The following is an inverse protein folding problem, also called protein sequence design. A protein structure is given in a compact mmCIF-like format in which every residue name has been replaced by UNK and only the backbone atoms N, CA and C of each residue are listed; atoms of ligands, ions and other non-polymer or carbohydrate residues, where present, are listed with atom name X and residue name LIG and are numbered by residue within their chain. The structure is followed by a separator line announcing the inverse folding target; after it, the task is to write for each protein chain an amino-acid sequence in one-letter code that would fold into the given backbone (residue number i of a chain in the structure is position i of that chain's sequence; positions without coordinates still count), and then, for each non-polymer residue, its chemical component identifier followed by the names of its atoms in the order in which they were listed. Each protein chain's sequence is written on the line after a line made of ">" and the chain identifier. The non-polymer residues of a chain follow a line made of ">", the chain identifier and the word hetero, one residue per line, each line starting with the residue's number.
data_IF_895999990565
#
_entry.id   IF_895999990565
#
_cell.length_a   1.000
_cell.length_b   1.000
_cell.length_c   1.000
_cell.angle_alpha   90.00
_cell.angle_beta   90.00
_cell.angle_gamma   90.00
#
_symmetry.space_group_name_H-M   'P 1'
#
loop_
_entity.id
_entity.type
_entity.pdbx_description
1 polymer ?
#
# COMPACT_ATOMS: atom_id res chain seq x y z
N UNK A 1 -12.23 24.77 -4.22
CA UNK A 1 -12.94 24.39 -2.80
C UNK A 1 -14.23 24.05 -2.85
N UNK A 2 -14.93 23.94 -4.36
CA UNK A 2 -16.63 24.03 -4.30
C UNK A 2 -16.67 22.05 -4.43
N UNK A 3 -15.96 21.32 -5.16
CA UNK A 3 -15.50 19.91 -5.69
C UNK A 3 -15.33 19.32 -4.12
N UNK A 4 -14.97 19.73 -2.83
CA UNK A 4 -14.86 19.30 -1.84
C UNK A 4 -16.20 18.69 -1.01
N UNK A 5 -16.68 19.90 -0.86
CA UNK A 5 -18.28 19.62 -1.02
C UNK A 5 -18.95 18.76 -1.26
N UNK A 6 -19.12 18.81 -2.48
CA UNK A 6 -19.81 18.18 -3.60
C UNK A 6 -19.42 16.41 -3.34
N UNK A 7 -17.85 16.34 -3.52
CA UNK A 7 -17.80 15.18 -3.04
C UNK A 7 -18.59 14.33 -1.78
N UNK A 8 -18.45 15.29 -0.72
CA UNK A 8 -19.02 14.51 0.41
C UNK A 8 -20.98 14.61 0.25
N UNK A 9 -21.31 15.12 -0.48
CA UNK A 9 -22.54 15.45 -0.94
C UNK A 9 -22.69 14.34 -1.87
N UNK A 10 -21.80 13.58 -2.81
CA UNK A 10 -22.00 12.40 -3.68
C UNK A 10 -21.88 11.18 -2.89
N UNK A 11 -21.09 11.29 -1.53
CA UNK A 11 -21.21 10.12 -0.65
C UNK A 11 -22.52 9.76 0.03
N UNK A 12 -23.17 10.91 0.36
CA UNK A 12 -24.83 11.06 0.70
C UNK A 12 -25.36 10.61 -0.10
N UNK A 13 -25.48 10.84 -1.28
CA UNK A 13 -26.98 11.10 -2.41
C UNK A 13 -26.41 9.00 -2.79
N UNK A 14 -24.99 8.41 -2.65
CA UNK A 14 -25.04 7.44 -3.05
C UNK A 14 -25.49 6.74 -1.93
N UNK A 15 -25.56 6.67 -1.01
CA UNK A 15 -26.28 6.13 0.25
C UNK A 15 -27.52 5.73 -0.46
N UNK A 16 -28.52 7.37 -0.69
CA UNK A 16 -30.25 7.34 -1.00
C UNK A 16 -29.98 6.10 -2.26
N UNK A 17 -29.43 6.00 -3.19
CA UNK A 17 -29.46 5.74 -4.85
C UNK A 17 -27.86 4.62 -4.75
N UNK A 18 -28.22 3.20 -3.86
CA UNK A 18 -27.30 2.22 -3.87
C UNK A 18 -27.16 1.36 -5.17
N UNK A 19 -26.33 1.33 -5.99
CA UNK A 19 -25.97 0.64 -6.75
C UNK A 19 -25.73 -1.14 -6.32
N UNK A 20 -26.70 -1.96 -6.30
CA UNK A 20 -26.72 -3.24 -6.15
C UNK A 20 -26.24 -3.93 -7.04
N UNK A 21 -25.44 -5.39 -6.35
CA UNK A 21 -24.59 -5.91 -7.04
C UNK A 21 -25.67 -6.94 -8.42
N UNK A 22 -26.98 -6.96 -7.84
CA UNK A 22 -28.04 -7.52 -8.63
C UNK A 22 -27.92 -6.44 -10.54
N UNK A 23 -27.76 -5.34 -10.05
CA UNK A 23 -28.53 -4.32 -11.38
C UNK A 23 -27.07 -4.07 -12.27
N UNK A 24 -26.05 -4.89 -11.86
CA UNK A 24 -24.40 -4.45 -12.51
C UNK A 24 -24.48 -5.71 -13.56
N UNK A 25 -23.98 -5.14 -15.10
CA UNK A 25 -23.75 -6.06 -15.74
C UNK A 25 -22.45 -7.03 -15.78
N UNK A 26 -22.89 -8.56 -15.78
CA UNK A 26 -21.60 -9.15 -15.65
C UNK A 26 -21.00 -9.06 -16.84
N UNK A 27 -19.47 -8.14 -17.33
CA UNK A 27 -19.22 -8.54 -18.40
C UNK A 27 -18.18 -9.93 -18.55
N UNK A 28 -17.98 -10.40 -17.74
CA UNK A 28 -17.10 -11.73 -17.72
C UNK A 28 -17.36 -13.00 -16.44
N UNK A 29 -17.50 -13.35 -16.60
CA UNK A 29 -17.45 -14.72 -15.45
C UNK A 29 -19.17 -14.59 -15.32
N UNK A 30 -19.49 -15.61 -14.20
CA UNK A 30 -20.55 -15.10 -13.15
C UNK A 30 -20.66 -14.16 -11.81
N UNK A 31 -19.49 -13.82 -11.80
CA UNK A 31 -19.28 -12.30 -10.38
C UNK A 31 -19.15 -11.31 -10.86
N UNK A 32 -20.21 -10.58 -10.57
CA UNK A 32 -19.87 -8.93 -10.59
C UNK A 32 -18.58 -8.27 -10.44
N UNK A 33 -17.76 -8.87 -9.44
CA UNK A 33 -16.65 -8.62 -8.74
C UNK A 33 -15.23 -8.22 -9.97
N UNK A 34 -15.74 -8.97 -10.75
CA UNK A 34 -14.91 -9.54 -11.98
C UNK A 34 -14.78 -8.55 -13.04
N UNK A 35 -16.11 -7.89 -13.18
CA UNK A 35 -16.78 -6.74 -14.45
C UNK A 35 -15.65 -5.68 -13.84
N UNK A 36 -16.06 -5.11 -12.19
CA UNK A 36 -15.18 -3.80 -11.40
C UNK A 36 -13.69 -3.69 -11.38
N UNK A 37 -13.34 -5.31 -11.49
CA UNK A 37 -11.90 -5.23 -11.57
C UNK A 37 -11.73 -4.88 -13.08
N UNK A 38 -12.19 -5.25 -14.59
CA UNK A 38 -11.91 -5.25 -15.69
C UNK A 38 -11.99 -3.61 -15.10
N UNK A 39 -12.99 -3.01 -15.12
CA UNK A 39 -13.40 -1.66 -14.93
C UNK A 39 -12.02 -0.35 -14.46
N UNK A 40 -11.17 -1.34 -13.33
CA UNK A 40 -10.47 -0.44 -12.49
C UNK A 40 -8.78 -0.56 -13.19
N UNK A 41 -9.12 -1.78 -14.31
CA UNK A 41 -8.11 -1.95 -15.66
C UNK A 41 -7.52 -0.93 -16.31
N UNK A 42 -9.30 -1.02 -16.67
CA UNK A 42 -9.26 0.29 -18.02
C UNK A 42 -9.06 1.49 -17.30
N UNK A 43 -9.72 2.09 -16.36
CA UNK A 43 -9.95 3.36 -15.65
C UNK A 43 -8.19 3.39 -15.65
N UNK A 44 -7.17 2.58 -14.82
CA UNK A 44 -5.59 2.56 -14.68
C UNK A 44 -5.01 2.60 -15.89
N UNK A 45 -5.56 2.09 -16.89
CA UNK A 45 -5.20 2.53 -18.68
C UNK A 45 -4.54 3.82 -18.81
N UNK A 46 -5.86 4.21 -18.75
CA UNK A 46 -6.53 5.53 -19.11
C UNK A 46 -6.00 6.81 -18.17
N UNK A 47 -6.27 6.26 -16.76
CA UNK A 47 -5.25 7.36 -16.10
C UNK A 47 -3.99 7.34 -15.84
N UNK A 48 -3.02 6.32 -16.05
CA UNK A 48 -1.67 6.49 -16.30
C UNK A 48 -1.13 6.83 -17.56
N UNK A 49 -2.12 7.16 -18.27
CA UNK A 49 -1.47 7.38 -20.10
C UNK A 49 -1.74 9.06 -20.14
N UNK A 50 -3.09 9.46 -19.42
CA UNK A 50 -3.12 11.00 -19.15
C UNK A 50 -1.84 11.86 -18.46
N UNK A 51 -2.09 13.09 -18.82
CA UNK A 51 -1.33 14.03 -17.86
C UNK A 51 -1.45 14.31 -16.32
N UNK A 52 -0.64 14.51 -15.70
CA UNK A 52 -0.47 13.78 -14.13
C UNK A 52 -1.42 15.36 -13.77
N UNK A 53 -1.75 16.92 -14.32
CA UNK A 53 -2.44 17.41 -13.86
C UNK A 53 -4.39 17.58 -14.30
N UNK A 54 -4.06 16.28 -15.30
CA UNK A 54 -5.44 16.42 -15.58
C UNK A 54 -6.50 15.75 -14.71
N UNK A 55 -6.23 14.44 -14.51
CA UNK A 55 -6.74 13.60 -13.71
C UNK A 55 -6.16 13.38 -12.29
N UNK A 56 -5.19 12.62 -12.03
CA UNK A 56 -4.16 12.68 -10.97
C UNK A 56 -3.94 13.12 -10.08
N UNK A 57 -3.71 14.95 -10.22
CA UNK A 57 -3.68 15.77 -9.12
C UNK A 57 -4.79 16.59 -8.74
N UNK A 58 -6.16 16.48 -9.76
CA UNK A 58 -7.16 17.08 -9.15
C UNK A 58 -7.99 16.28 -8.25
N UNK A 59 -7.85 14.32 -8.19
CA UNK A 59 -8.09 13.87 -7.63
C UNK A 59 -7.52 13.35 -6.49
N UNK A 60 -6.27 13.13 -6.30
CA UNK A 60 -5.62 12.89 -5.22
C UNK A 60 -5.75 14.40 -4.35
N UNK A 61 -6.45 15.47 -4.94
CA UNK A 61 -6.36 16.71 -3.96
C UNK A 61 -8.13 16.16 -3.05
N UNK A 62 -8.78 15.63 -3.53
CA UNK A 62 -10.14 15.41 -3.29
C UNK A 62 -9.88 14.40 -2.43
N UNK A 63 -9.45 13.13 -2.80
CA UNK A 63 -8.88 12.20 -2.12
C UNK A 63 -8.50 12.69 -0.43
N UNK A 64 -7.45 13.44 -0.47
CA UNK A 64 -6.69 14.02 0.37
C UNK A 64 -7.74 14.43 1.42
N UNK A 65 -9.13 15.14 1.25
CA UNK A 65 -9.84 15.51 2.03
C UNK A 65 -10.59 14.71 2.16
N UNK A 66 -10.99 13.21 2.25
CA UNK A 66 -11.95 12.55 2.45
C UNK A 66 -10.90 11.31 3.38
N UNK A 67 -9.58 11.48 3.07
CA UNK A 67 -8.47 10.95 4.26
C UNK A 67 -8.20 11.95 5.51
N UNK A 68 -8.11 12.80 5.36
CA UNK A 68 -8.16 13.75 6.30
C UNK A 68 -9.57 14.18 7.55
N UNK A 69 -10.14 14.08 6.67
CA UNK A 69 -11.98 13.67 7.46
C UNK A 69 -11.99 12.23 8.54
N UNK A 70 -11.33 11.57 7.59
CA UNK A 70 -11.05 10.42 7.98
C UNK A 70 -10.22 9.97 9.12
N UNK A 71 -9.42 10.48 9.21
CA UNK A 71 -8.13 10.50 10.13
C UNK A 71 -8.81 11.33 11.63
N UNK A 72 -9.17 12.59 11.25
CA UNK A 72 -9.75 13.61 12.14
C UNK A 72 -10.80 12.77 12.91
N UNK A 73 -11.70 12.79 12.14
CA UNK A 73 -12.66 11.71 12.65
C UNK A 73 -12.67 9.99 13.45
N UNK A 74 -11.93 9.84 12.71
CA UNK A 74 -11.81 8.30 13.23
C UNK A 74 -10.62 8.77 14.54
N UNK A 75 -9.75 9.54 14.82
CA UNK A 75 -8.99 9.92 15.86
C UNK A 75 -9.90 10.26 16.78
N UNK A 76 -10.43 11.08 16.56
CA UNK A 76 -11.35 11.64 18.02
C UNK A 76 -12.39 10.91 18.46
N UNK A 77 -13.01 10.22 17.41
CA UNK A 77 -13.84 8.86 17.86
C UNK A 77 -13.69 7.95 18.42
N UNK A 78 -12.32 7.14 18.69
CA UNK A 78 -11.29 6.31 18.77
C UNK A 78 -11.15 6.79 20.05
N UNK A 79 -10.32 8.02 20.30
CA UNK A 79 -10.00 8.82 22.05
C UNK A 79 -11.40 8.70 22.59
N UNK A 80 -12.62 9.13 22.45
CA UNK A 80 -13.52 9.57 23.07
C UNK A 80 -14.58 8.46 23.46
N UNK A 81 -14.23 7.35 22.69
CA UNK A 81 -15.48 5.96 22.72
C UNK A 81 -15.27 5.11 23.59
N UNK A 82 -14.15 5.12 24.12
CA UNK A 82 -13.73 4.43 25.38
C UNK A 82 -13.93 2.71 24.95
N UNK A 83 -13.37 2.11 24.07
CA UNK A 83 -13.55 1.21 23.51
C UNK A 83 -12.39 0.00 24.24
N UNK A 84 -12.83 -1.15 24.59
CA UNK A 84 -12.21 -2.41 24.76
C UNK A 84 -11.93 -3.14 24.26
N UNK A 85 -10.68 -2.87 24.09
CA UNK A 85 -9.36 -3.59 23.18
C UNK A 85 -9.77 -5.32 23.55
N UNK A 86 -10.25 -6.07 22.83
CA UNK A 86 -11.22 -7.43 23.04
C UNK A 86 -9.95 -8.33 22.23
N UNK A 87 -9.34 -8.06 21.41
CA UNK A 87 -8.37 -8.51 20.63
C UNK A 87 -7.46 -9.32 21.66
N UNK A 88 -6.29 -10.59 21.90
CA UNK A 88 -5.67 -10.68 22.59
C UNK A 88 -4.01 -10.19 22.38
N UNK A 89 -3.50 -9.10 23.36
CA UNK A 89 -2.22 -8.81 23.11
C UNK A 89 -1.07 -9.53 22.61
N UNK A 90 -1.35 -10.77 22.81
CA UNK A 90 0.05 -11.83 22.44
C UNK A 90 -0.89 -12.93 22.18
N UNK A 91 -1.24 -13.16 21.26
CA UNK A 91 -1.24 -14.75 20.30
C UNK A 91 -0.66 -15.46 19.78
N UNK A 92 0.91 -15.47 19.92
CA UNK A 92 1.68 -16.40 19.83
C UNK A 92 3.08 -15.96 18.76
N UNK A 93 4.03 -16.65 18.74
CA UNK A 93 5.16 -16.14 17.60
C UNK A 93 5.20 -16.80 16.39
N UNK A 94 4.30 -17.59 16.39
CA UNK A 94 4.43 -18.13 15.19
C UNK A 94 2.44 -18.09 13.97
N UNK A 95 2.66 -17.66 12.95
CA UNK A 95 1.12 -17.47 12.09
C UNK A 95 1.26 -18.90 11.76
N UNK A 96 -0.26 -19.52 11.47
CA UNK A 96 -0.05 -20.96 10.75
C UNK A 96 -0.43 -20.45 8.98
N UNK A 97 -0.12 -19.83 8.85
CA UNK A 97 -0.16 -19.61 7.27
C UNK A 97 1.04 -18.56 7.02
N UNK A 98 1.69 -17.74 8.00
CA UNK A 98 2.55 -16.67 7.51
C UNK A 98 4.25 -17.27 7.77
N UNK A 99 3.98 -17.98 9.26
CA UNK A 99 5.31 -18.38 9.57
C UNK A 99 5.51 -17.59 10.94
N UNK A 100 6.79 -17.69 11.50
CA UNK A 100 7.02 -16.99 12.82
C UNK A 100 7.37 -15.53 12.30
N UNK A 101 6.41 -14.99 13.40
CA UNK A 101 6.58 -13.41 13.14
C UNK A 101 7.59 -12.79 13.38
N UNK A 102 9.54 -12.76 13.34
CA UNK A 102 10.18 -12.78 13.32
C UNK A 102 10.82 -13.48 12.08
N UNK A 103 11.06 -12.95 10.79
CA UNK A 103 10.99 -11.17 10.14
C UNK A 103 9.50 -11.17 9.92
N UNK A 104 9.01 -12.03 9.68
CA UNK A 104 7.74 -11.87 8.45
C UNK A 104 6.88 -9.96 8.98
N UNK A 105 6.78 -9.84 10.49
CA UNK A 105 6.12 -8.71 10.54
C UNK A 105 7.00 -7.44 9.88
N UNK A 106 8.40 -7.34 9.78
CA UNK A 106 8.73 -6.39 9.32
C UNK A 106 8.33 -6.28 7.79
N UNK A 107 8.24 -7.43 7.00
CA UNK A 107 7.48 -7.45 5.50
C UNK A 107 6.39 -6.69 5.48
N UNK A 108 5.70 -7.52 6.37
CA UNK A 108 4.27 -7.37 6.05
C UNK A 108 3.52 -6.08 6.90
N UNK A 109 4.03 -5.22 7.49
CA UNK A 109 3.82 -3.96 8.27
C UNK A 109 5.13 -2.90 7.79
N UNK A 110 4.42 -2.39 6.39
CA UNK A 110 5.40 -1.71 5.35
C UNK A 110 5.38 -0.10 5.59
N UNK A 111 4.32 0.11 4.47
CA UNK A 111 4.10 1.80 4.52
C UNK A 111 3.82 2.92 5.69
N UNK A 112 3.17 2.04 6.30
CA UNK A 112 3.01 2.97 8.17
C UNK A 112 4.12 2.99 8.97
N UNK A 113 5.19 2.09 8.88
CA UNK A 113 6.45 2.01 9.93
C UNK A 113 7.16 2.10 9.01
N UNK A 114 8.11 1.78 7.74
CA UNK A 114 8.92 2.44 6.75
C UNK A 114 8.78 1.82 5.26
N UNK A 115 8.84 2.66 4.54
CA UNK A 115 8.29 2.68 3.00
C UNK A 115 9.71 2.48 2.12
N UNK A 116 9.91 2.11 1.01
CA UNK A 116 10.62 2.09 -0.21
C UNK A 116 10.06 2.85 -1.25
N UNK A 117 8.73 2.51 -1.77
CA UNK A 117 8.09 3.28 -2.27
C UNK A 117 7.97 4.57 -2.25
N UNK A 118 7.41 5.02 -1.05
CA UNK A 118 7.18 6.57 -0.66
C UNK A 118 9.09 7.09 -0.74
N UNK A 119 10.04 6.44 -0.98
CA UNK A 119 10.91 6.81 -0.83
C UNK A 119 11.76 7.18 -2.14
N UNK A 120 12.26 6.37 -3.01
CA UNK A 120 12.67 5.80 -4.38
C UNK A 120 12.14 5.91 -5.03
N UNK A 121 10.64 5.20 -5.28
CA UNK A 121 9.60 5.38 -6.10
C UNK A 121 8.73 6.23 -6.59
N UNK A 122 8.44 6.47 -5.51
CA UNK A 122 7.80 8.32 -5.16
C UNK A 122 8.34 9.39 -5.21
N UNK A 123 9.52 9.54 -5.66
CA UNK A 123 10.53 10.59 -6.11
C UNK A 123 10.32 10.99 -7.87
N UNK A 124 9.61 9.82 -8.57
CA UNK A 124 9.24 10.17 -9.65
C UNK A 124 7.66 10.83 -10.09
N UNK A 125 7.34 11.27 -8.94
CA UNK A 125 5.71 12.17 -8.49
C UNK A 125 5.66 13.19 -7.81
N UNK A 126 6.20 12.91 -6.67
CA UNK A 126 5.83 13.80 -5.19
C UNK A 126 6.89 14.91 -5.41
N UNK A 127 8.24 14.21 -5.26
CA UNK A 127 9.04 15.30 -5.43
C UNK A 127 9.16 16.52 -6.51
N UNK A 128 8.27 16.22 -7.90
CA UNK A 128 8.26 16.91 -8.79
C UNK A 128 6.90 17.75 -8.51
N UNK A 129 6.26 17.85 -7.61
CA UNK A 129 5.15 18.73 -7.17
C UNK A 129 5.64 19.49 -6.20
N UNK A 130 7.01 19.58 -5.31
CA UNK A 130 7.27 20.21 -4.52
C UNK A 130 7.20 21.91 -5.41
N UNK A 131 6.93 23.17 -4.70
CA UNK A 131 6.96 24.34 -4.97
C UNK A 131 8.62 24.61 -4.77
N UNK A 132 9.38 24.26 -3.81
CA UNK A 132 10.62 24.55 -3.44
C UNK A 132 11.15 23.20 -2.33
N UNK A 133 12.27 23.45 -2.18
CA UNK A 133 12.73 22.24 -1.60
C UNK A 133 12.90 22.39 0.22
N UNK A 134 12.57 23.62 0.87
CA UNK A 134 12.09 23.38 1.24
C UNK A 134 10.65 22.69 2.06
N UNK A 135 9.96 22.16 0.88
CA UNK A 135 8.32 22.06 1.09
C UNK A 135 8.75 20.01 1.55
N UNK A 136 9.97 19.42 1.09
CA UNK A 136 10.32 18.53 1.06
C UNK A 136 10.37 17.76 2.57
N UNK A 137 10.41 18.70 3.48
CA UNK A 137 10.26 18.04 4.81
C UNK A 137 8.63 17.99 5.43
N UNK A 138 8.21 18.83 4.73
CA UNK A 138 7.29 19.29 5.66
C UNK A 138 5.76 17.76 4.50
N UNK A 139 5.85 17.59 3.05
CA UNK A 139 5.50 16.61 2.41
C UNK A 139 5.87 15.69 2.72
N UNK A 140 7.33 15.18 3.40
CA UNK A 140 7.80 13.78 3.31
C UNK A 140 7.33 13.52 4.62
N UNK A 141 7.82 13.80 5.67
CA UNK A 141 7.59 13.55 7.38
C UNK A 141 6.46 13.70 7.99
N UNK A 142 5.59 15.09 7.02
CA UNK A 142 4.09 15.29 7.79
C UNK A 142 3.54 13.94 7.20
N UNK A 143 3.36 13.97 5.83
CA UNK A 143 3.12 12.99 5.04
C UNK A 143 3.25 11.40 5.82
N UNK A 144 4.40 10.76 5.75
CA UNK A 144 4.30 9.43 6.92
C UNK A 144 4.07 9.98 8.18
N UNK A 145 4.24 10.77 9.14
CA UNK A 145 3.28 11.17 10.51
C UNK A 145 1.74 10.57 9.98
N UNK A 146 0.58 11.11 9.25
CA UNK A 146 -0.30 10.89 9.24
C UNK A 146 -0.63 9.45 8.90
N UNK A 147 0.37 8.98 7.49
CA UNK A 147 0.28 7.62 7.49
C UNK A 147 -0.07 6.33 8.63
N UNK A 148 1.19 7.16 9.46
CA UNK A 148 1.49 6.41 10.73
C UNK A 148 -0.35 6.66 11.54
N UNK A 149 -0.30 7.54 11.73
CA UNK A 149 -1.95 7.63 12.28
C UNK A 149 -2.90 7.02 11.92
N UNK A 150 -2.85 6.72 11.04
CA UNK A 150 -3.64 5.98 9.59
C UNK A 150 -3.52 4.62 10.23
N UNK A 151 -2.50 4.10 10.09
CA UNK A 151 -2.05 2.47 10.78
C UNK A 151 -2.49 2.20 11.67
N UNK A 152 -2.24 3.61 12.83
CA UNK A 152 -2.75 3.03 14.55
C UNK A 152 -4.49 2.98 14.13
N UNK A 153 -5.08 4.04 13.39
CA UNK A 153 -6.50 3.59 13.32
C UNK A 153 -6.94 2.11 13.10
N UNK A 154 -6.35 1.97 12.28
CA UNK A 154 -6.51 0.76 11.45
C UNK A 154 -6.51 -0.78 12.22
N UNK A 155 -5.38 -0.79 13.10
CA UNK A 155 -4.66 -1.16 13.83
C UNK A 155 -5.89 -1.44 14.97
N UNK A 156 -6.60 -0.44 15.54
CA UNK A 156 -7.35 -0.23 16.48
C UNK A 156 -8.56 -0.81 15.94
N UNK A 157 -9.26 -0.85 14.97
CA UNK A 157 -10.39 -1.07 14.26
C UNK A 157 -10.35 -2.80 14.42
N UNK A 158 -9.64 -3.41 14.30
CA UNK A 158 -9.20 -4.69 14.32
C UNK A 158 -8.76 -5.23 15.95
N UNK A 159 -8.31 -4.22 16.69
CA UNK A 159 -8.12 -4.31 17.94
C UNK A 159 -9.44 -4.59 19.03
N UNK A 160 -10.01 -3.89 18.82
CA UNK A 160 -12.30 -3.87 18.71
C UNK A 160 -12.34 -5.02 19.03
N UNK A 161 -11.42 -5.99 18.01
CA UNK A 161 -12.45 -7.15 17.84
C UNK A 161 -12.37 -8.29 18.90
N UNK A 162 -12.84 -9.20 19.23
CA UNK A 162 -12.58 -10.55 19.62
C UNK A 162 -11.91 -11.38 19.41
N UNK A 163 -11.18 -12.08 19.56
CA UNK A 163 -10.38 -13.68 18.66
C UNK A 163 -11.59 -14.17 18.44
N UNK A 164 -11.57 -14.39 17.25
CA UNK A 164 -12.54 -15.55 16.36
C UNK A 164 -14.09 -14.65 16.28
N UNK A 165 -14.21 -13.71 16.19
CA UNK A 165 -15.23 -12.84 15.83
C UNK A 165 -15.21 -12.87 14.33
N UNK A 166 -16.54 -12.87 13.68
CA UNK A 166 -16.94 -13.52 12.56
C UNK A 166 -16.06 -12.16 11.54
N UNK A 167 -15.61 -10.69 12.22
CA UNK A 167 -15.59 -9.95 11.19
C UNK A 167 -14.36 -9.91 11.21
N UNK A 168 -13.36 -10.49 12.03
CA UNK A 168 -12.24 -10.63 11.69
C UNK A 168 -12.08 -11.43 10.51
N UNK A 169 -12.57 -12.45 9.77
CA UNK A 169 -12.39 -13.36 8.55
C UNK A 169 -13.16 -11.91 7.57
N UNK A 170 -13.56 -10.89 7.42
CA UNK A 170 -13.64 -9.98 6.27
C UNK A 170 -12.90 -9.41 5.42
N UNK A 171 -13.02 -9.00 4.84
CA UNK A 171 -11.90 -8.21 3.78
C UNK A 171 -11.14 -7.14 5.12
N UNK A 172 -9.64 -6.61 4.85
CA UNK A 172 -9.55 -5.57 5.75
C UNK A 172 -10.52 -4.07 5.40
N UNK A 173 -10.56 -4.25 4.19
CA UNK A 173 -11.39 -2.62 3.96
C UNK A 173 -13.00 -3.13 4.97
N UNK A 174 -13.50 -4.04 4.64
CA UNK A 174 -14.61 -4.30 5.89
C UNK A 174 -14.33 -4.03 7.10
N UNK A 175 -13.55 -4.35 7.93
CA UNK A 175 -13.16 -4.01 9.03
C UNK A 175 -13.02 -2.86 9.19
N UNK A 176 -12.00 -2.28 8.77
CA UNK A 176 -11.69 -0.72 8.66
C UNK A 176 -12.98 0.09 8.64
N UNK A 177 -14.01 -0.05 7.65
CA UNK A 177 -15.36 0.48 7.52
C UNK A 177 -15.90 0.37 9.04
N UNK A 178 -16.08 -0.50 9.31
CA UNK A 178 -16.65 -0.90 10.84
C UNK A 178 -16.24 -0.17 11.94
N UNK A 179 -15.07 -0.74 11.99
CA UNK A 179 -14.70 0.55 13.06
C UNK A 179 -15.12 1.88 12.90
N UNK A 180 -14.45 2.43 11.82
CA UNK A 180 -14.98 3.61 11.39
C UNK A 180 -16.28 4.56 11.79
N UNK A 181 -17.09 3.25 11.33
CA UNK A 181 -18.51 3.34 11.70
C UNK A 181 -18.65 3.82 12.97
N UNK A 182 -18.14 3.15 13.73
CA UNK A 182 -18.20 2.92 15.84
C UNK A 182 -17.69 3.89 16.03
N UNK A 183 -16.59 4.35 15.57
CA UNK A 183 -15.51 5.83 15.88
C UNK A 183 -16.38 7.10 15.20
N UNK A 184 -17.09 6.89 14.27
CA UNK A 184 -17.87 8.41 13.96
C UNK A 184 -19.58 8.18 14.81
N UNK A 185 -19.86 7.39 15.13
CA UNK A 185 -21.38 7.49 16.27
C UNK A 185 -20.56 8.00 17.27
N UNK A 186 -19.53 7.97 17.73
CA UNK A 186 -19.13 8.71 19.22
C UNK A 186 -19.37 9.86 18.66
N UNK A 187 -19.26 10.64 17.96
CA UNK A 187 -19.26 11.95 16.98
C UNK A 187 -20.82 11.97 16.55
N UNK A 188 -21.73 11.53 16.83
CA UNK A 188 -23.17 11.63 16.73
C UNK A 188 -23.24 11.74 15.11
N UNK A 189 -22.82 10.83 14.22
CA UNK A 189 -22.48 10.51 12.59
C UNK A 189 -23.18 9.12 12.61
N UNK A 190 -24.24 9.39 12.06
CA UNK A 190 -24.91 7.43 11.62
C UNK A 190 -23.98 6.33 11.83
N UNK A 191 -24.12 5.34 12.43
CA UNK A 191 -22.66 4.67 11.76
C UNK A 191 -22.83 3.85 10.85
N UNK A 192 -24.07 3.62 9.96
CA UNK A 192 -23.88 3.22 8.70
C UNK A 192 -23.02 4.17 7.90
N UNK A 193 -23.84 5.18 7.58
CA UNK A 193 -22.57 5.95 7.23
C UNK A 193 -21.31 6.68 7.45
N UNK A 194 -20.85 6.35 8.92
CA UNK A 194 -19.32 6.49 9.10
C UNK A 194 -18.62 5.16 8.24
N UNK A 195 -19.78 3.85 8.30
CA UNK A 195 -18.96 2.81 7.66
C UNK A 195 -18.89 3.26 6.51
N UNK A 196 -19.36 3.31 5.43
CA UNK A 196 -19.66 3.81 4.12
C UNK A 196 -18.27 4.91 3.87
N UNK A 197 -18.34 5.71 4.47
CA UNK A 197 -17.13 7.09 4.76
C UNK A 197 -15.90 6.28 5.27
N UNK A 198 -15.88 5.56 5.54
CA UNK A 198 -14.44 4.94 6.21
C UNK A 198 -13.88 4.05 4.70
N UNK A 199 -15.08 3.15 4.63
CA UNK A 199 -15.34 2.42 3.26
C UNK A 199 -14.36 2.79 2.05
N UNK A 200 -14.89 4.47 1.47
CA UNK A 200 -14.75 5.51 0.74
C UNK A 200 -13.30 5.80 0.83
N UNK A 201 -13.19 6.69 2.16
CA UNK A 201 -11.86 7.12 2.47
C UNK A 201 -10.54 6.40 2.21
N UNK A 202 -10.50 4.76 2.50
CA UNK A 202 -9.78 3.84 2.03
C UNK A 202 -9.53 3.15 1.04
N UNK A 203 -10.57 2.86 0.42
CA UNK A 203 -10.43 2.24 -1.11
C UNK A 203 -9.65 3.79 -1.54
N UNK A 204 -10.37 5.09 -1.95
CA UNK A 204 -10.17 5.69 -2.82
C UNK A 204 -8.51 5.96 -2.44
N UNK A 205 -7.92 6.06 -1.03
CA UNK A 205 -6.55 6.19 -0.70
C UNK A 205 -6.25 5.07 -1.74
N UNK A 206 -6.27 4.22 -1.51
CA UNK A 206 -5.85 2.55 -2.36
C UNK A 206 -5.50 2.98 -3.87
N UNK A 207 -6.96 3.56 -4.40
CA UNK A 207 -7.03 3.57 -5.88
C UNK A 207 -6.18 4.82 -5.95
N UNK A 208 -5.66 5.96 -5.05
CA UNK A 208 -4.38 6.89 -5.62
C UNK A 208 -3.04 5.81 -6.16
N UNK A 209 -2.68 4.89 -4.73
CA UNK A 209 -1.33 4.14 -5.05
C UNK A 209 -1.66 3.64 -6.16
N UNK A 210 -2.86 2.71 -7.01
CA UNK A 210 -2.98 2.27 -7.95
C UNK A 210 -2.33 2.71 -9.07
N UNK A 211 -2.94 4.13 -9.42
CA UNK A 211 -2.97 5.03 -10.53
C UNK A 211 -1.37 5.65 -10.23
N UNK A 212 -0.77 5.56 -9.20
CA UNK A 212 0.70 6.08 -9.00
C UNK A 212 1.33 5.09 -9.45
N UNK A 213 1.43 3.84 -8.60
CA UNK A 213 2.15 2.95 -9.32
C UNK A 213 2.10 2.11 -10.52
N UNK A 214 0.98 1.90 -11.23
CA UNK A 214 0.79 1.66 -12.94
C UNK A 214 1.55 2.93 -13.35
N UNK A 215 1.46 4.20 -13.21
CA UNK A 215 2.58 5.38 -14.15
C UNK A 215 3.92 5.45 -13.48
N UNK A 216 4.17 4.90 -12.81
CA UNK A 216 5.77 4.98 -12.46
C UNK A 216 6.51 3.37 -12.93
N UNK A 217 5.50 2.16 -12.84
CA UNK A 217 5.77 1.00 -13.24
C UNK A 217 5.89 1.13 -14.92
N UNK A 218 4.84 2.01 -15.87
CA UNK A 218 5.09 2.16 -17.01
C UNK A 218 6.64 3.37 -17.19
N UNK A 219 6.99 4.31 -16.37
CA UNK A 219 7.98 4.64 -16.41
C UNK A 219 9.55 3.96 -16.21
N UNK A 220 9.62 3.07 -15.41
CA UNK A 220 10.35 2.15 -15.27
C UNK A 220 10.29 1.52 -16.80
N UNK A 221 9.02 0.95 -17.41
CA UNK A 221 9.11 0.22 -18.53
C UNK A 221 9.76 0.54 -19.35
N UNK A 222 9.38 1.91 -19.90
CA UNK A 222 9.74 3.23 -21.15
C UNK A 222 11.37 2.97 -20.96
N UNK A 223 12.28 3.68 -19.81
CA UNK A 223 13.56 3.69 -19.35
C UNK A 223 14.48 2.64 -19.69
N UNK A 224 13.95 1.53 -19.15
CA UNK A 224 14.79 -0.31 -19.23
C UNK A 224 14.87 -0.21 -20.76
N UNK A 225 13.68 -0.13 -21.28
CA UNK A 225 13.58 -0.33 -22.11
C UNK A 225 13.85 0.82 -23.95
N UNK A 226 14.34 1.36 -23.04
CA UNK A 226 15.03 3.15 -23.76
C UNK A 226 13.81 3.09 -24.97
N UNK A 227 12.04 3.12 -24.66
CA UNK A 227 11.49 3.39 -25.81
C UNK A 227 10.98 4.68 -25.12
N UNK A 228 10.90 5.73 -26.30
CA UNK A 228 10.08 6.90 -26.22
C UNK A 228 9.19 7.23 -27.19
N UNK A 229 8.13 8.11 -26.80
CA UNK A 229 6.56 8.75 -27.65
C UNK A 229 5.73 8.46 -27.64
N UNK A 230 4.57 8.77 -28.54
CA UNK A 230 3.50 8.23 -28.29
C UNK A 230 2.56 6.87 -28.21
N UNK A 231 3.43 6.22 -28.86
CA UNK A 231 3.45 4.50 -28.92
C UNK A 231 3.56 3.79 -27.61
N UNK A 232 4.88 4.14 -27.38
CA UNK A 232 5.44 3.46 -26.46
C UNK A 232 4.89 3.76 -25.00
N UNK A 233 4.12 4.89 -24.80
CA UNK A 233 3.54 5.63 -23.52
C UNK A 233 2.18 4.15 -23.54
N UNK A 234 1.35 4.05 -24.44
CA UNK A 234 0.40 2.86 -24.48
C UNK A 234 0.71 1.85 -24.31
N UNK A 235 1.49 0.93 -25.14
CA UNK A 235 2.34 -0.38 -24.93
C UNK A 235 2.94 -0.63 -23.79
N UNK A 236 3.68 0.68 -23.40
CA UNK A 236 4.00 -0.08 -21.93
C UNK A 236 3.65 0.35 -21.11
N UNK A 237 2.30 0.88 -20.85
CA UNK A 237 1.24 0.86 -20.10
C UNK A 237 0.50 -0.27 -20.38
N UNK A 238 0.40 -1.10 -20.91
CA UNK A 238 -0.46 -1.86 -21.33
C UNK A 238 0.38 -3.33 -21.03
N UNK A 239 1.60 -3.26 -21.35
CA UNK A 239 2.96 -4.47 -20.80
C UNK A 239 2.83 -4.45 -18.77
N UNK A 240 2.79 -3.29 -18.40
CA UNK A 240 2.94 -2.95 -17.22
C UNK A 240 1.28 -3.49 -15.86
N UNK A 241 0.06 -3.77 -16.97
CA UNK A 241 -0.74 -4.01 -16.65
C UNK A 241 -1.41 -5.49 -16.94
N UNK A 242 -0.40 -6.25 -17.81
CA UNK A 242 -0.50 -7.50 -18.03
C UNK A 242 -0.42 -8.87 -16.53
N UNK A 243 -0.05 -8.41 -16.19
CA UNK A 243 0.57 -9.32 -14.69
C UNK A 243 -0.85 -8.77 -13.98
N UNK A 244 -0.97 -7.55 -13.47
CA UNK A 244 -2.03 -7.56 -12.90
C UNK A 244 -3.54 -7.82 -13.47
N UNK A 245 -4.16 -7.69 -14.75
CA UNK A 245 -5.36 -8.34 -15.62
C UNK A 245 -4.86 -9.65 -15.22
N UNK A 246 -3.86 -10.40 -15.64
CA UNK A 246 -4.19 -11.88 -14.95
C UNK A 246 -4.08 -12.44 -13.84
N UNK A 247 -3.66 -11.73 -12.88
CA UNK A 247 -4.06 -12.19 -11.46
C UNK A 247 -5.00 -11.89 -10.90
N UNK A 248 -5.55 -10.94 -11.60
CA UNK A 248 -7.33 -10.16 -11.19
C UNK A 248 -8.09 -11.54 -11.77
N UNK A 249 -8.19 -12.07 -12.63
CA UNK A 249 -8.86 -12.83 -13.84
C UNK A 249 -8.78 -14.19 -13.17
N UNK A 250 -7.96 -14.42 -12.50
CA UNK A 250 -7.55 -16.29 -12.16
C UNK A 250 -7.78 -16.14 -10.44
N UNK A 251 -8.29 -17.34 -10.11
CA UNK A 251 -8.89 -17.77 -8.79
C UNK A 251 -7.41 -18.93 -8.18
N UNK A 252 -6.57 -17.87 -7.71
CA UNK A 252 -5.64 -18.47 -6.87
C UNK A 252 -6.17 -19.40 -5.48
N UNK A 253 -5.99 -20.70 -5.46
CA UNK A 253 -6.24 -21.96 -4.07
C UNK A 253 -5.18 -21.77 -3.31
N UNK A 254 -5.43 -22.06 -2.03
CA UNK A 254 -4.57 -22.74 -1.07
C UNK A 254 -3.99 -24.17 -1.35
N UNK A 255 -3.52 -24.95 -0.77
CA UNK A 255 -2.69 -26.24 -0.56
C UNK A 255 -4.07 -27.35 -0.23
N UNK A 256 -5.06 -26.87 0.20
CA UNK A 256 -6.02 -27.47 0.71
C UNK A 256 -7.38 -27.09 -0.75
N UNK A 257 -7.48 -26.28 -1.55
CA UNK A 257 -8.01 -25.95 -2.35
C UNK A 257 -8.91 -25.20 -2.45
N UNK A 258 -9.05 -24.03 -1.45
CA UNK A 258 -9.94 -23.02 -1.02
C UNK A 258 -9.52 -22.18 -1.72
N UNK A 259 -10.60 -20.90 -2.25
CA UNK A 259 -10.17 -19.85 -2.69
C UNK A 259 -9.45 -19.07 -2.07
N UNK A 260 -8.10 -18.04 -2.50
CA UNK A 260 -7.51 -17.20 -1.57
C UNK A 260 -7.23 -16.21 -2.60
N UNK A 261 -7.57 -15.41 -2.12
CA UNK A 261 -7.57 -13.82 -2.64
C UNK A 261 -5.91 -13.40 -3.25
N UNK A 262 -5.58 -13.32 -4.18
CA UNK A 262 -4.54 -12.89 -4.90
C UNK A 262 -3.20 -12.30 -4.12
N UNK A 263 -4.37 -10.96 -3.78
CA UNK A 263 -3.77 -10.24 -2.49
C UNK A 263 -2.60 -10.64 -1.85
N UNK A 264 -3.45 -11.69 -0.77
CA UNK A 264 -2.68 -12.26 0.30
C UNK A 264 -1.46 -13.63 -0.10
N UNK A 265 -1.57 -13.66 -1.09
CA UNK A 265 -0.68 -14.63 -2.28
C UNK A 265 0.85 -13.11 -2.21
N UNK A 266 0.69 -12.35 -2.30
CA UNK A 266 1.95 -11.25 -3.29
C UNK A 266 1.80 -10.18 -2.65
N UNK A 267 1.44 -10.46 -1.05
CA UNK A 267 1.26 -8.94 0.16
C UNK A 267 3.04 -9.33 0.84
N UNK A 268 3.25 -10.84 0.79
CA UNK A 268 4.71 -11.07 1.60
C UNK A 268 5.66 -10.52 0.18
N UNK A 269 5.65 -10.52 -0.59
CA UNK A 269 6.77 -10.68 -1.59
C UNK A 269 6.58 -8.98 -2.25
N UNK A 270 5.51 -7.98 -2.02
CA UNK A 270 5.39 -7.30 -2.05
C UNK A 270 6.11 -6.58 -1.18
N UNK A 271 5.76 -6.89 0.33
CA UNK A 271 6.70 -6.15 1.52
C UNK A 271 8.07 -6.40 1.54
N UNK A 272 8.35 -7.70 0.83
CA UNK A 272 9.82 -7.45 1.64
C UNK A 272 10.80 -6.66 0.11
N UNK A 273 9.84 -6.85 -0.99
CA UNK A 273 10.65 -5.59 -2.37
C UNK A 273 10.74 -4.24 -1.83
N UNK A 274 9.54 -3.84 -0.91
CA UNK A 274 9.19 -2.51 -0.67
C UNK A 274 10.50 -2.20 0.27
N UNK A 275 10.78 -3.30 1.37
CA UNK A 275 11.85 -3.00 2.70
C UNK A 275 13.31 -3.08 1.73
N UNK A 276 13.35 -3.80 0.88
CA UNK A 276 14.86 -3.90 -0.15
C UNK A 276 15.09 -2.23 -0.45
N UNK A 277 13.78 -1.70 -1.25
CA UNK A 277 14.11 -0.09 -1.82
C UNK A 277 14.39 0.32 -0.59
N UNK A 278 13.47 0.20 0.65
CA UNK A 278 13.87 0.72 1.84
C UNK A 278 15.65 1.18 1.94
N UNK A 279 16.24 -0.17 2.05
CA UNK A 279 16.94 -0.53 2.55
C UNK A 279 18.05 0.00 1.50
N UNK A 280 17.69 0.01 0.53
CA UNK A 280 18.74 1.07 -0.52
C UNK A 280 18.45 2.70 -0.19
N UNK A 281 17.81 3.06 -0.22
CA UNK A 281 17.15 4.65 0.27
C UNK A 281 17.78 4.66 1.52
N UNK A 282 18.44 3.93 2.32
CA UNK A 282 19.03 4.20 3.99
C UNK A 282 20.22 4.13 3.08
N UNK A 283 20.81 3.17 2.75
CA UNK A 283 22.37 2.66 1.90
C UNK A 283 22.31 4.33 1.22
N UNK A 284 21.42 4.91 0.69
CA UNK A 284 22.28 6.25 -0.28
C UNK A 284 22.42 7.05 0.50
N UNK A 285 21.52 7.18 1.79
CA UNK A 285 21.36 8.39 3.10
C UNK A 285 22.45 8.59 3.79
N UNK A 286 23.19 7.06 4.05
CA UNK A 286 24.17 6.28 5.02
C UNK A 286 25.67 7.27 4.25
N UNK A 287 25.60 6.96 2.76
CA UNK A 287 27.01 7.10 1.70
C UNK A 287 27.36 8.58 1.54
N UNK A 288 25.78 9.26 1.82
CA UNK A 288 25.87 10.54 1.59
C UNK A 288 26.18 11.35 2.41
N UNK A 289 25.94 10.99 4.20
CA UNK A 289 26.36 11.68 5.19
C UNK A 289 27.20 11.19 5.55
N UNK A 290 28.16 10.24 5.07
CA UNK A 290 29.42 10.09 5.60
C UNK A 290 30.44 11.14 4.58
N UNK A 291 29.81 11.38 3.15
CA UNK A 291 30.75 12.10 1.75
C UNK A 291 30.69 13.53 2.65
N UNK A 292 29.64 13.93 3.74
CA UNK A 292 29.94 15.15 4.11
C UNK A 292 29.95 15.39 5.47
N UNK A 293 30.81 14.22 5.93
CA UNK A 293 31.07 14.20 7.10
C UNK A 293 30.21 14.41 8.17
N UNK A 294 29.20 13.63 8.24
CA UNK A 294 28.24 14.02 9.24
C UNK A 294 27.73 12.69 9.96
N UNK A 295 27.28 12.26 11.73
CA UNK A 295 27.15 11.19 11.50
C UNK A 295 26.20 10.54 10.83
N UNK A 296 26.89 9.34 11.00
CA UNK A 296 25.79 7.99 10.08
C UNK A 296 24.87 6.92 11.22
N UNK A 297 25.67 7.10 12.09
CA UNK A 297 24.84 5.98 12.70
C UNK A 297 23.33 5.55 12.81
N UNK A 298 22.67 6.86 12.63
CA UNK A 298 21.21 6.77 13.19
C UNK A 298 20.17 6.46 11.84
N UNK A 299 21.57 6.52 10.52
CA UNK A 299 21.08 5.83 9.83
C UNK A 299 21.38 4.32 8.98
N UNK A 300 22.19 4.08 9.56
CA UNK A 300 23.50 3.06 9.60
C UNK A 300 22.48 1.74 10.33
N UNK A 301 22.29 2.14 11.48
CA UNK A 301 21.75 1.14 12.43
C UNK A 301 20.23 0.41 11.71
N UNK A 302 19.27 1.56 11.39
CA UNK A 302 17.88 1.10 10.26
C UNK A 302 18.14 -0.02 9.33
N UNK A 303 19.29 0.85 8.64
CA UNK A 303 19.91 0.21 7.18
C UNK A 303 19.90 -1.43 7.49
N UNK A 304 21.48 -1.96 8.43
CA UNK A 304 21.52 -3.07 9.02
C UNK A 304 20.73 -3.69 9.02
N UNK A 305 19.11 -3.29 10.13
CA UNK A 305 18.21 -4.07 10.85
C UNK A 305 17.07 -4.59 9.53
N UNK A 306 16.67 -3.62 8.97
CA UNK A 306 16.26 -3.56 7.36
C UNK A 306 16.26 -4.93 6.70
N UNK A 307 17.72 -4.71 6.37
CA UNK A 307 18.25 -5.52 5.28
C UNK A 307 18.11 -6.72 5.87
N UNK A 308 18.88 -6.91 7.10
CA UNK A 308 18.93 -8.00 7.79
C UNK A 308 17.73 -8.97 7.93
N UNK A 309 16.40 -7.97 8.49
CA UNK A 309 14.96 -8.74 8.47
C UNK A 309 14.73 -9.19 6.90
N UNK A 310 14.48 -8.27 6.00
CA UNK A 310 14.34 -8.91 4.07
C UNK A 310 15.40 -10.00 4.05
N UNK A 311 16.19 -10.27 4.23
CA UNK A 311 16.98 -11.60 4.07
C UNK A 311 16.75 -12.47 4.57
N UNK A 312 16.44 -12.71 5.62
CA UNK A 312 15.89 -13.70 6.56
C UNK A 312 14.51 -13.74 5.90
N UNK A 313 13.44 -12.92 6.20
CA UNK A 313 12.41 -13.22 5.92
C UNK A 313 11.81 -14.00 3.92
N UNK A 314 12.55 -13.34 3.00
CA UNK A 314 12.93 -13.95 1.83
C UNK A 314 13.56 -15.10 1.85
N UNK A 315 14.33 -15.57 2.68
CA UNK A 315 15.16 -16.84 2.93
C UNK A 315 13.87 -18.06 3.49
N UNK A 316 13.13 -17.68 4.18
CA UNK A 316 11.69 -18.17 4.90
C UNK A 316 10.93 -18.19 3.91
N UNK A 317 10.28 -17.19 3.05
CA UNK A 317 9.38 -17.35 1.61
C UNK A 317 9.93 -18.30 0.58
N UNK A 318 11.32 -18.18 0.48
CA UNK A 318 11.75 -19.62 -0.73
C UNK A 318 12.17 -20.88 -0.06
N UNK A 319 12.21 -20.93 1.61
CA UNK A 319 11.99 -22.14 1.67
C UNK A 319 10.19 -22.81 1.82
N UNK A 320 9.62 -21.59 2.58
CA UNK A 320 7.75 -21.93 1.89
C UNK A 320 7.08 -22.60 0.56
N UNK A 321 7.99 -21.86 -0.33
CA UNK A 321 7.27 -21.72 -1.60
C UNK A 321 8.27 -22.49 -2.86
N UNK A 322 9.09 -22.74 -2.31
CA UNK A 322 10.18 -23.83 -2.96
C UNK A 322 9.72 -23.37 -4.64
N UNK A 323 9.99 -23.76 -5.34
CA UNK A 323 10.15 -23.29 -7.12
C UNK A 323 8.48 -22.52 -7.85
N UNK A 324 7.77 -22.37 -6.98
CA UNK A 324 6.62 -21.79 -7.07
C UNK A 324 6.57 -20.43 -7.55
N UNK A 325 6.15 -19.80 -8.14
CA UNK A 325 5.83 -18.05 -8.84
C UNK A 325 6.42 -17.51 -7.59
N UNK A 326 5.73 -17.29 -6.64
CA UNK A 326 6.46 -16.57 -5.49
C UNK A 326 7.62 -17.07 -4.77
N UNK A 327 8.15 -17.91 -5.04
CA UNK A 327 9.53 -18.69 -4.36
C UNK A 327 10.40 -18.54 -5.34
N UNK A 328 10.11 -18.56 -6.53
CA UNK A 328 11.29 -17.75 -7.66
C UNK A 328 11.43 -16.65 -7.56
N UNK A 329 10.40 -15.63 -7.46
CA UNK A 329 10.17 -13.93 -7.16
C UNK A 329 11.10 -13.92 -6.06
N UNK A 330 10.90 -14.64 -4.98
CA UNK A 330 12.05 -14.61 -3.94
C UNK A 330 13.28 -14.72 -4.09
N UNK A 331 13.12 -15.83 -4.40
CA UNK A 331 14.72 -15.87 -5.07
C UNK A 331 15.36 -15.35 -5.61
N UNK A 332 15.09 -13.83 -6.74
CA UNK A 332 15.47 -13.12 -7.14
C UNK A 332 15.54 -12.14 -6.38
N UNK A 333 14.77 -11.62 -5.21
CA UNK A 333 14.49 -10.44 -4.72
C UNK A 333 15.77 -10.81 -3.50
N UNK A 334 15.84 -11.98 -3.37
CA UNK A 334 16.75 -12.42 -2.05
C UNK A 334 18.64 -11.97 -2.75
N UNK A 335 18.69 -12.38 -4.16
CA UNK A 335 19.86 -12.39 -4.85
C UNK A 335 20.10 -10.93 -5.23
N UNK A 336 19.17 -9.96 -5.68
CA UNK A 336 19.18 -8.76 -5.67
C UNK A 336 19.42 -8.45 -4.39
N UNK A 337 19.34 -8.42 -3.65
CA UNK A 337 19.08 -7.84 -1.77
C UNK A 337 21.17 -8.25 -1.51
N UNK A 338 21.09 -9.30 -1.83
CA UNK A 338 22.79 -9.99 -1.63
C UNK A 338 23.58 -8.53 -2.36
N UNK A 339 23.36 -8.61 -3.47
CA UNK A 339 24.29 -7.62 -4.18
C UNK A 339 24.17 -6.14 -4.43
N UNK A 340 22.93 -5.67 -3.66
CA UNK A 340 22.77 -4.56 -3.03
C UNK A 340 23.90 -4.15 -1.73
N UNK A 341 23.75 -5.45 -0.76
CA UNK A 341 24.78 -5.12 0.14
C UNK A 341 26.28 -5.24 0.08
N UNK A 342 26.71 -5.77 -0.52
CA UNK A 342 27.91 -5.89 -1.38
C UNK A 342 28.39 -4.63 -2.23
N UNK A 343 27.29 -4.19 -3.04
CA UNK A 343 27.67 -2.92 -3.84
C UNK A 343 28.03 -1.71 -2.40
N UNK A 344 26.80 -1.88 -1.11
CA UNK A 344 27.21 -0.67 0.05
C UNK A 344 28.46 -0.69 0.44
N UNK A 345 28.86 -1.81 0.48
CA UNK A 345 30.54 -2.41 1.30
C UNK A 345 31.05 -2.14 0.59
N UNK A 346 31.29 -2.18 -0.52
CA UNK A 346 32.40 -1.37 -1.98
C UNK A 346 32.18 0.27 -1.62
N UNK A 347 31.40 0.73 -2.20
CA UNK A 347 31.07 2.14 -2.01
C UNK A 347 31.75 2.67 -0.40
N UNK A 348 31.33 2.17 0.79
CA UNK A 348 31.31 2.12 1.61
C UNK A 348 33.12 2.60 2.31
N UNK A 349 33.35 1.62 1.36
CA UNK A 349 35.57 1.39 1.57
C UNK A 349 36.15 1.81 0.53
N UNK A 350 35.41 2.53 -0.42
CA UNK A 350 36.02 3.74 -1.06
C UNK A 350 35.66 4.67 -0.74
N UNK A 351 34.81 5.28 -0.14
CA UNK A 351 35.05 6.72 0.99
C UNK A 351 35.80 6.73 2.29
N UNK A 352 36.25 5.38 2.92
CA UNK A 352 37.25 5.38 4.11
C UNK A 352 38.23 5.62 3.54
#
# INVERSE_FOLDING_TARGET
>A
MLFVPLVYLCTWVGHLIPLSAENMPVLIGDDPSKTWDLILIAYVFIASTLPVWLLLQPRDYLSSFLLYGSVLGGFIGMLLGGFTLAYPAFTGWDDPALGSLFPILFITVACGACSGFHSIVASGTSSKQLDKEKDARMVGYGGMLIEALVAVIAMATVAMLAKGDPQTGKTPLMIYGSGMGKFLAVLGVPEKLGFSFGLLALSTFILTTLDTATRLGRYIFEEFFGLSGKNARYLSTLATLVLPAFFVLITLHDANGNPVPAWKVIWPVFGATNQLLAGLALLVVVVWLKKIGKPVFFALAPMIFMNGMTLWALGLLIRQYHFSTIGVVSMVLFLLAVILIGEAVRTWKRLA
#
